data_IF_095657542681
#
_entry.id   IF_095657542681
#
_cell.length_a   1.000
_cell.length_b   1.000
_cell.length_c   1.000
_cell.angle_alpha   90.00
_cell.angle_beta   90.00
_cell.angle_gamma   90.00
#
_symmetry.space_group_name_H-M   'P 1'
#
loop_
_entity.id
_entity.type
_entity.pdbx_description
1 polymer ?
#
# COMPACT_ATOMS: atom_id res chain seq x y z
N UNK A 1 6.17 17.68 -7.72
CA UNK A 1 6.23 16.91 -8.85
C UNK A 1 4.66 16.98 -9.50
N UNK A 2 4.80 16.90 -10.87
CA UNK A 2 3.08 16.52 -11.25
C UNK A 2 3.10 14.92 -11.28
N UNK A 3 1.71 14.38 -10.64
CA UNK A 3 1.55 13.10 -10.49
C UNK A 3 0.92 13.00 -11.91
N UNK A 4 1.17 11.74 -12.41
CA UNK A 4 0.19 11.07 -13.16
C UNK A 4 -0.70 10.49 -13.55
N UNK A 5 -1.90 11.27 -13.05
CA UNK A 5 -3.10 10.53 -12.36
C UNK A 5 -3.52 9.18 -12.63
N UNK A 6 -3.07 9.21 -14.08
CA UNK A 6 -3.74 7.96 -15.06
C UNK A 6 -2.95 6.69 -14.49
N UNK A 7 -1.63 7.10 -14.43
CA UNK A 7 -1.08 5.88 -13.53
C UNK A 7 -1.10 5.86 -12.36
N UNK A 8 -1.35 6.61 -11.36
CA UNK A 8 -1.26 6.65 -10.13
C UNK A 8 -2.77 5.97 -9.62
N UNK A 9 -3.65 6.17 -10.42
CA UNK A 9 -5.34 5.50 -10.51
C UNK A 9 -5.28 3.67 -10.89
N UNK A 10 -4.32 3.40 -11.68
CA UNK A 10 -3.48 2.20 -11.92
C UNK A 10 -3.05 1.59 -11.25
N UNK A 11 -2.04 1.86 -10.35
CA UNK A 11 -1.08 1.42 -9.89
C UNK A 11 -2.11 1.49 -8.24
N UNK A 12 -2.85 2.25 -8.08
CA UNK A 12 -4.03 2.15 -6.77
C UNK A 12 -4.52 1.23 -7.23
N UNK A 13 -5.38 0.59 -8.09
CA UNK A 13 -5.88 -0.23 -8.60
C UNK A 13 -5.73 -1.69 -8.46
N UNK A 14 -4.15 -1.79 -8.94
CA UNK A 14 -3.12 -2.86 -8.78
C UNK A 14 -2.99 -3.48 -7.36
N UNK A 15 -2.31 -2.34 -6.72
CA UNK A 15 -2.24 -2.58 -5.11
C UNK A 15 -3.40 -3.03 -4.77
N UNK A 16 -4.89 -2.68 -4.89
CA UNK A 16 -5.85 -3.21 -3.99
C UNK A 16 -6.26 -4.32 -4.77
N UNK A 17 -6.11 -4.87 -5.77
CA UNK A 17 -6.12 -6.34 -6.42
C UNK A 17 -5.31 -7.34 -5.53
N UNK A 18 -4.03 -7.12 -5.60
CA UNK A 18 -3.13 -8.27 -5.00
C UNK A 18 -3.46 -8.22 -3.33
N UNK A 19 -4.26 -7.44 -3.08
CA UNK A 19 -5.38 -7.80 -1.21
C UNK A 19 -6.29 -9.02 -1.51
N UNK A 20 -6.88 -8.82 -2.86
CA UNK A 20 -7.37 -10.09 -3.45
C UNK A 20 -6.88 -11.60 -3.47
N UNK A 21 -5.61 -11.29 -3.36
CA UNK A 21 -5.49 -12.67 -4.24
C UNK A 21 -4.05 -13.00 -3.25
N UNK A 22 -3.26 -12.38 -2.49
CA UNK A 22 -2.59 -12.60 -1.65
C UNK A 22 -2.62 -11.98 -0.20
N UNK A 23 -2.85 -13.27 0.83
CA UNK A 23 -2.87 -13.35 2.65
C UNK A 23 -1.60 -13.42 3.31
N UNK A 24 -0.81 -13.93 2.64
CA UNK A 24 0.46 -13.75 3.20
C UNK A 24 1.27 -12.41 3.34
N UNK A 25 1.71 -11.97 4.01
CA UNK A 25 2.00 -10.34 3.99
C UNK A 25 3.46 -10.59 3.49
N UNK A 26 4.59 -11.47 3.42
CA UNK A 26 6.03 -11.71 2.70
C UNK A 26 5.87 -11.59 1.23
N UNK A 27 4.36 -12.18 0.46
CA UNK A 27 4.39 -12.40 -0.58
C UNK A 27 4.05 -10.99 -1.29
N UNK A 28 3.16 -10.44 -0.29
CA UNK A 28 2.12 -8.51 -0.58
C UNK A 28 3.02 -7.82 -0.62
N UNK A 29 4.30 -7.45 0.28
CA UNK A 29 5.31 -6.66 0.00
C UNK A 29 6.07 -6.85 -1.36
N UNK A 30 6.54 -8.07 -1.26
CA UNK A 30 7.32 -8.64 -3.16
C UNK A 30 6.67 -8.05 -4.23
N UNK A 31 4.58 -8.62 -4.25
CA UNK A 31 4.40 -7.65 -5.23
C UNK A 31 4.48 -6.35 -5.09
N UNK A 32 3.84 -5.76 -3.90
CA UNK A 32 3.80 -3.98 -4.16
C UNK A 32 5.66 -3.32 -4.46
N UNK A 33 6.56 -3.94 -3.47
CA UNK A 33 7.78 -3.54 -4.27
C UNK A 33 7.97 -3.69 -5.72
N UNK A 34 7.54 -4.47 -6.36
CA UNK A 34 6.91 -4.60 -7.74
C UNK A 34 6.42 -3.54 -8.76
N UNK A 35 5.51 -3.21 -7.70
CA UNK A 35 4.92 -1.88 -7.98
C UNK A 35 5.76 -0.55 -7.92
N UNK A 36 6.68 -0.11 -7.28
CA UNK A 36 7.56 0.81 -7.22
C UNK A 36 7.06 0.96 -5.64
N UNK A 37 6.79 0.40 -4.45
CA UNK A 37 6.25 0.64 -3.18
C UNK A 37 7.53 0.49 -2.60
N UNK A 38 7.83 1.26 -1.76
CA UNK A 38 9.22 1.15 -0.78
C UNK A 38 8.72 1.08 0.46
N UNK A 39 8.92 0.10 1.73
CA UNK A 39 8.99 -0.02 2.84
C UNK A 39 9.00 1.18 3.77
N UNK A 40 7.90 1.91 4.78
CA UNK A 40 8.69 2.91 5.57
C UNK A 40 8.21 2.43 6.77
N UNK A 41 7.44 1.06 7.60
CA UNK A 41 7.46 1.20 8.62
C UNK A 41 7.16 -0.06 8.64
N UNK A 42 8.32 -1.40 9.24
CA UNK A 42 7.52 -2.52 9.68
C UNK A 42 7.85 -3.01 11.40
N UNK A 43 6.12 -3.48 12.03
CA UNK A 43 6.20 -3.42 13.17
C UNK A 43 5.30 -5.09 13.09
N UNK A 44 5.15 -5.47 13.99
CA UNK A 44 4.95 -7.13 14.41
C UNK A 44 3.25 -7.70 13.30
N UNK A 45 2.58 -6.04 13.74
CA UNK A 45 1.04 -5.98 13.28
C UNK A 45 0.86 -4.62 12.42
N UNK A 46 1.72 -4.75 11.82
CA UNK A 46 1.60 -3.07 10.63
C UNK A 46 2.94 -3.13 9.81
N UNK A 47 2.10 -2.75 8.36
CA UNK A 47 3.33 -2.96 8.14
C UNK A 47 2.89 -1.54 7.02
N UNK A 48 3.48 -0.62 6.77
CA UNK A 48 3.44 0.69 5.67
C UNK A 48 4.63 0.99 4.49
N UNK A 49 4.08 1.12 3.49
CA UNK A 49 4.62 1.46 2.34
C UNK A 49 4.09 2.47 1.56
N UNK A 50 4.80 2.92 0.85
CA UNK A 50 4.78 4.19 -0.15
C UNK A 50 5.11 4.40 -1.51
N UNK A 51 4.39 4.86 -2.50
CA UNK A 51 5.11 4.93 -3.78
C UNK A 51 5.16 6.37 -3.40
N UNK A 52 6.33 7.33 -3.66
CA UNK A 52 6.19 8.50 -3.80
C UNK A 52 6.06 9.23 -4.90
N UNK A 53 6.63 8.55 -6.00
CA UNK A 53 6.50 9.34 -7.16
C UNK A 53 5.01 9.14 -7.60
N UNK A 54 4.14 8.30 -7.27
CA UNK A 54 2.74 8.28 -7.26
C UNK A 54 1.67 8.87 -6.09
N UNK A 55 2.59 9.64 -5.08
CA UNK A 55 2.23 9.72 -4.05
C UNK A 55 0.85 8.94 -3.47
N UNK A 56 1.17 7.80 -3.36
CA UNK A 56 0.36 6.42 -2.72
C UNK A 56 0.92 6.14 -1.85
N UNK A 57 0.17 5.30 -0.83
CA UNK A 57 0.58 4.85 0.87
C UNK A 57 -0.37 3.77 0.83
N UNK A 58 0.15 2.71 1.34
CA UNK A 58 -0.42 1.64 2.08
C UNK A 58 -0.33 1.04 2.95
N UNK A 59 -1.25 0.88 3.83
CA UNK A 59 -1.14 0.39 5.22
C UNK A 59 -1.81 -1.05 5.26
N UNK A 60 -0.69 -1.59 6.15
CA UNK A 60 -0.98 -3.01 6.45
C UNK A 60 -1.28 -3.68 7.22
N UNK A 61 -2.63 -4.49 8.07
CA UNK A 61 -2.67 -4.73 9.67
C UNK A 61 -2.50 -6.11 9.65
N UNK A 62 -1.12 -6.72 10.35
CA UNK A 62 -0.90 -8.12 10.39
C UNK A 62 -1.53 -8.79 11.48
N UNK A 63 -1.60 -10.23 11.48
CA UNK A 63 -1.79 -11.41 12.60
C UNK A 63 -0.82 -11.94 12.74
N UNK A 64 -0.30 -12.42 14.10
CA UNK A 64 0.57 -13.78 14.59
C UNK A 64 1.20 -14.23 13.42
N UNK A 65 0.16 -14.77 12.63
CA UNK A 65 0.46 -15.54 11.83
C UNK A 65 1.21 -15.05 10.36
N UNK A 66 1.62 -14.04 9.88
CA UNK A 66 2.21 -13.11 9.48
C UNK A 66 0.58 -13.25 8.16
N UNK A 67 -0.07 -13.05 8.73
CA UNK A 67 -1.58 -13.10 7.70
C UNK A 67 -1.75 -11.47 7.50
N UNK A 68 -2.45 -11.26 6.66
CA UNK A 68 -3.39 -9.81 6.77
C UNK A 68 -4.52 -9.79 6.99
N UNK A 69 -4.99 -9.08 7.78
CA UNK A 69 -6.49 -8.79 8.45
C UNK A 69 -6.76 -7.57 8.25
N UNK A 70 -6.74 -6.46 7.43
CA UNK A 70 -6.86 -5.22 6.43
C UNK A 70 -6.06 -4.79 6.53
N UNK A 71 -6.38 -3.33 5.33
CA UNK A 71 -5.26 -2.70 4.48
C UNK A 71 -6.31 -1.75 4.18
N UNK A 72 -5.03 -0.68 3.92
CA UNK A 72 -5.86 0.94 3.26
C UNK A 72 -4.53 1.13 2.24
N UNK A 73 -5.66 1.53 1.10
CA UNK A 73 -4.70 2.38 -0.02
C UNK A 73 -5.13 3.35 -0.61
N UNK A 74 -4.21 4.43 -0.07
CA UNK A 74 -4.82 5.65 -0.25
C UNK A 74 -3.64 6.66 -0.96
N UNK A 75 -4.75 7.93 -1.84
CA UNK A 75 -3.34 9.12 -2.20
C UNK A 75 -3.01 9.92 -1.01
N UNK A 76 -1.90 10.55 -0.82
CA UNK A 76 -1.69 11.57 -0.46
C UNK A 76 -2.88 12.55 0.09
N UNK A 77 -3.44 13.18 -1.00
CA UNK A 77 -4.84 13.69 -0.71
C UNK A 77 -5.71 13.26 -0.04
N UNK A 78 -5.59 11.95 -0.29
CA UNK A 78 -7.09 11.26 0.54
C UNK A 78 -6.58 11.20 2.01
N UNK A 79 -5.38 10.96 2.28
CA UNK A 79 -4.59 11.11 3.89
C UNK A 79 -4.83 12.35 4.30
N UNK A 80 -4.58 13.71 3.54
CA UNK A 80 -4.78 15.43 4.00
C UNK A 80 -6.39 15.26 4.10
N UNK A 81 -7.30 14.75 3.51
CA UNK A 81 -8.57 15.01 3.62
C UNK A 81 -9.37 14.35 5.16
N UNK A 82 -8.50 13.10 4.86
CA UNK A 82 -9.27 12.31 5.98
C UNK A 82 -8.60 12.67 7.90
N UNK A 83 -7.52 13.67 7.44
CA UNK A 83 -6.88 14.56 8.75
C UNK A 83 -7.83 15.95 9.06
N UNK A 84 -8.36 16.21 8.55
CA UNK A 84 -8.97 17.48 8.12
C UNK A 84 -10.10 17.94 9.14
#
# INVERSE_FOLDING_TARGET
>A
MTVRIHEQKKIKKSAIELFSRYTDIKILKSELESLGFLERVEKPTLVVMENPDLELYVQIGIIPENKVNGYDVLTFEEIEEALR
#
